data_IF_995338899403
#
_entry.id   IF_995338899403
#
_cell.length_a   1.000
_cell.length_b   1.000
_cell.length_c   1.000
_cell.angle_alpha   90.00
_cell.angle_beta   90.00
_cell.angle_gamma   90.00
#
_symmetry.space_group_name_H-M   'P 1'
#
loop_
_entity.id
_entity.type
_entity.pdbx_description
1 polymer ?
#
# COMPACT_ATOMS: atom_id res chain seq x y z
N UNK A 1 19.43 -3.92 -11.83
CA UNK A 1 18.49 -2.96 -10.96
C UNK A 1 19.52 -2.87 -9.63
N UNK A 2 20.17 -1.58 -9.12
CA UNK A 2 20.57 -1.23 -7.91
C UNK A 2 19.82 -0.75 -7.15
N UNK A 3 20.15 -1.37 -5.65
CA UNK A 3 19.33 -0.75 -4.63
C UNK A 3 20.36 -0.20 -3.43
N UNK A 4 20.30 1.02 -3.26
CA UNK A 4 21.51 1.29 -2.13
C UNK A 4 22.69 1.13 -2.49
N UNK A 5 22.75 1.36 -4.11
CA UNK A 5 24.45 0.47 -4.84
C UNK A 5 24.75 -0.33 -5.07
N UNK A 6 23.63 -1.85 -4.27
CA UNK A 6 23.90 -2.97 -4.55
C UNK A 6 23.23 -3.82 -5.48
N UNK A 7 23.57 -5.04 -5.89
CA UNK A 7 22.74 -5.39 -7.24
C UNK A 7 21.57 -6.47 -6.12
N UNK A 8 20.51 -6.15 -6.68
CA UNK A 8 19.50 -7.17 -6.77
C UNK A 8 19.52 -8.33 -6.25
N UNK A 9 19.87 -9.27 -6.81
CA UNK A 9 20.18 -10.57 -6.88
C UNK A 9 21.16 -11.03 -5.47
N UNK A 10 22.23 -9.91 -5.07
CA UNK A 10 22.94 -10.21 -4.06
C UNK A 10 22.32 -9.86 -2.77
N UNK A 11 20.89 -9.37 -2.45
CA UNK A 11 20.06 -8.82 -1.45
C UNK A 11 19.42 -9.74 -1.44
N UNK A 12 18.89 -10.11 -0.68
CA UNK A 12 17.22 -11.27 0.24
C UNK A 12 16.20 -9.68 -0.88
N UNK A 13 16.28 -9.61 -1.65
CA UNK A 13 15.27 -8.19 -1.81
C UNK A 13 14.09 -7.98 -1.14
N UNK A 14 12.96 -9.22 -1.52
CA UNK A 14 11.76 -9.17 -1.07
C UNK A 14 11.50 -8.86 0.56
N UNK A 15 12.84 -8.93 1.39
CA UNK A 15 12.95 -8.41 2.88
C UNK A 15 12.79 -7.18 3.09
N UNK A 16 12.88 -5.87 0.99
CA UNK A 16 13.00 -4.51 1.86
C UNK A 16 12.26 -3.86 1.02
N UNK A 17 11.23 -4.52 0.28
CA UNK A 17 10.09 -4.06 -1.11
C UNK A 17 8.91 -5.08 -0.26
N UNK A 18 8.03 -3.96 -0.49
CA UNK A 18 6.27 -4.40 -0.54
C UNK A 18 5.92 -4.42 -1.46
N UNK A 19 5.12 -4.93 -2.48
CA UNK A 19 4.12 -4.72 -3.55
C UNK A 19 2.60 -5.04 -3.40
N UNK A 20 2.12 -4.02 -3.37
CA UNK A 20 0.81 -3.90 -3.33
C UNK A 20 0.29 -4.51 -4.76
N UNK A 21 -0.53 -5.58 -4.93
CA UNK A 21 -1.23 -5.78 -6.52
C UNK A 21 -2.64 -4.88 -6.74
N UNK A 22 -2.70 -4.46 -7.75
CA UNK A 22 -4.25 -3.94 -8.28
C UNK A 22 -5.30 -4.86 -7.87
N UNK A 23 -5.41 -6.11 -8.18
CA UNK A 23 -6.57 -6.94 -6.82
C UNK A 23 -6.18 -6.50 -5.14
N UNK A 24 -7.11 -6.20 -4.68
CA UNK A 24 -7.01 -6.79 -3.09
C UNK A 24 -7.55 -7.87 -2.77
N UNK A 25 -6.53 -8.79 -2.56
CA UNK A 25 -6.87 -10.09 -2.07
C UNK A 25 -6.56 -10.37 -0.30
N UNK A 26 -7.81 -10.12 -0.02
CA UNK A 26 -8.42 -10.18 1.39
C UNK A 26 -9.09 -11.23 2.10
N UNK A 27 -8.99 -11.63 3.06
CA UNK A 27 -9.83 -13.05 3.26
C UNK A 27 -11.34 -12.21 4.01
N UNK A 28 -11.95 -12.34 3.42
CA UNK A 28 -13.70 -12.06 3.83
C UNK A 28 -14.34 -11.92 4.46
N UNK A 29 -13.83 -13.21 5.76
CA UNK A 29 -14.46 -13.58 7.13
C UNK A 29 -13.88 -12.81 8.05
N UNK A 30 -12.64 -12.25 7.67
CA UNK A 30 -12.00 -11.50 9.08
C UNK A 30 -12.37 -10.09 9.16
N UNK A 31 -12.27 -9.25 10.32
CA UNK A 31 -12.30 -7.99 10.10
C UNK A 31 -10.96 -7.19 9.54
N UNK A 32 -10.67 -5.69 9.51
CA UNK A 32 -9.44 -5.43 8.82
C UNK A 32 -8.37 -5.59 10.12
N UNK A 33 -9.03 -5.08 11.65
CA UNK A 33 -7.82 -5.42 12.16
C UNK A 33 -7.31 -6.75 12.19
N UNK A 34 -7.96 -8.04 12.21
CA UNK A 34 -7.39 -9.43 12.10
C UNK A 34 -6.93 -9.94 10.79
N UNK A 35 -6.93 -9.29 10.06
CA UNK A 35 -6.06 -9.33 8.42
C UNK A 35 -4.75 -8.75 8.98
N UNK A 36 -4.84 -7.42 9.25
CA UNK A 36 -3.91 -7.16 9.51
C UNK A 36 -2.66 -7.94 10.28
N UNK A 37 -3.24 -8.11 11.52
CA UNK A 37 -2.66 -8.77 12.81
C UNK A 37 -2.61 -10.26 12.31
N UNK A 38 -3.28 -10.68 11.22
CA UNK A 38 -2.79 -11.91 10.62
C UNK A 38 -1.40 -12.09 10.00
N UNK A 39 -1.48 -11.05 8.97
CA UNK A 39 -0.19 -10.76 8.04
C UNK A 39 1.13 -10.57 9.06
N UNK A 40 0.71 -9.78 10.36
CA UNK A 40 1.69 -9.98 11.40
C UNK A 40 2.76 -10.69 11.73
N UNK A 41 1.65 -11.66 12.43
CA UNK A 41 1.80 -12.87 12.68
C UNK A 41 2.72 -13.94 12.09
N UNK A 42 2.44 -13.40 10.42
CA UNK A 42 2.92 -14.97 9.47
C UNK A 42 4.47 -14.26 9.35
N UNK A 43 4.25 -12.50 9.01
CA UNK A 43 6.24 -12.19 8.66
C UNK A 43 7.04 -11.44 9.59
N UNK A 44 6.48 -11.43 10.77
CA UNK A 44 7.14 -10.93 12.30
C UNK A 44 7.73 -11.84 13.15
N UNK A 45 9.43 -11.17 12.90
CA UNK A 45 9.44 -12.72 14.51
C UNK A 45 8.59 -12.32 15.50
N UNK A 46 8.94 -13.20 16.26
CA UNK A 46 7.53 -13.98 17.75
C UNK A 46 8.38 -12.49 18.84
N UNK A 47 9.41 -11.76 18.62
CA UNK A 47 9.27 -10.98 19.99
C UNK A 47 8.79 -9.23 19.46
N UNK A 48 8.35 -9.25 17.94
CA UNK A 48 7.80 -8.13 17.62
C UNK A 48 6.61 -7.64 18.57
N UNK A 49 5.99 -6.39 18.63
CA UNK A 49 5.15 -5.91 19.34
C UNK A 49 3.92 -5.30 17.78
N UNK A 50 3.51 -6.93 18.00
CA UNK A 50 2.19 -6.92 16.32
C UNK A 50 1.51 -5.92 16.61
N UNK A 51 0.69 -5.93 17.68
CA UNK A 51 -0.65 -5.13 18.51
C UNK A 51 -0.39 -3.55 17.85
N UNK A 52 1.29 -3.16 18.16
CA UNK A 52 1.53 -1.26 18.65
C UNK A 52 1.68 -1.40 16.68
N UNK A 53 2.21 -2.21 16.10
CA UNK A 53 2.68 -2.15 14.20
C UNK A 53 1.26 -2.02 13.80
N UNK A 54 -0.18 -2.53 14.22
CA UNK A 54 -1.08 -2.65 13.62
C UNK A 54 -1.86 -1.46 14.39
N UNK A 55 -1.98 -1.08 15.37
CA UNK A 55 -2.57 -0.18 15.71
C UNK A 55 -2.25 1.13 14.53
N UNK A 56 -0.88 1.87 15.01
CA UNK A 56 -0.09 2.60 14.26
C UNK A 56 -0.42 2.64 12.90
N UNK A 57 -0.42 1.49 12.06
CA UNK A 57 -1.16 1.21 10.33
C UNK A 57 -2.73 1.63 10.80
N UNK A 58 -3.35 1.13 11.21
CA UNK A 58 -4.57 1.74 11.31
C UNK A 58 -5.35 3.23 11.34
N UNK A 59 -4.23 3.79 12.18
CA UNK A 59 -4.42 5.02 12.29
C UNK A 59 -3.61 6.22 11.18
N UNK A 60 -2.47 5.32 10.49
CA UNK A 60 -1.98 5.81 10.05
C UNK A 60 -2.83 5.94 8.28
N UNK A 61 -3.03 5.24 7.85
CA UNK A 61 -4.28 4.51 7.08
C UNK A 61 -5.41 5.01 6.94
N UNK A 62 -5.96 5.49 7.89
CA UNK A 62 -7.29 6.22 8.15
C UNK A 62 -8.56 5.17 8.45
N UNK A 63 -8.25 3.96 8.90
CA UNK A 63 -8.89 2.58 9.13
C UNK A 63 -9.12 2.57 10.44
N UNK A 64 -9.13 3.15 11.45
CA UNK A 64 -9.27 3.26 12.96
C UNK A 64 -11.16 2.80 13.05
N UNK A 65 -11.70 3.93 12.49
CA UNK A 65 -12.92 3.61 12.60
C UNK A 65 -13.44 1.76 11.34
N UNK A 66 -13.07 1.78 11.13
CA UNK A 66 -13.07 0.45 10.15
C UNK A 66 -12.47 -0.85 10.66
N UNK A 67 -12.02 -0.76 11.80
CA UNK A 67 -10.83 -1.72 12.44
C UNK A 67 -11.52 -3.11 12.64
N UNK A 68 -12.90 -3.13 13.12
CA UNK A 68 -13.49 -4.54 13.84
C UNK A 68 -14.69 -4.64 12.94
N UNK A 69 -14.92 -3.61 11.75
CA UNK A 69 -15.74 -3.84 10.54
C UNK A 69 -14.82 -5.13 9.83
N UNK A 70 -15.52 -6.12 9.00
CA UNK A 70 -15.42 -7.69 8.36
C UNK A 70 -15.25 -6.63 6.77
N UNK A 71 -13.61 -7.33 6.34
CA UNK A 71 -13.53 -6.88 4.34
C UNK A 71 -14.43 -7.20 3.80
N UNK A 72 -15.39 -8.60 3.90
CA UNK A 72 -16.95 -8.74 3.24
C UNK A 72 -16.13 -8.89 1.94
N UNK A 73 -17.52 -9.11 1.04
CA UNK A 73 -17.06 -9.38 -0.15
C UNK A 73 -18.56 -9.32 -1.31
N UNK A 74 -18.41 -10.06 -2.20
CA UNK A 74 -19.86 -10.15 -3.31
C UNK A 74 -21.11 -10.56 -2.74
N UNK A 75 -21.13 -11.35 -1.29
CA UNK A 75 -22.18 -12.19 -0.82
C UNK A 75 -22.31 -11.62 0.88
N UNK A 76 -21.00 -10.62 1.31
CA UNK A 76 -21.16 -10.15 2.38
C UNK A 76 -20.64 -8.50 2.88
N UNK A 77 -21.77 -8.00 3.33
CA UNK A 77 -21.60 -6.43 3.77
C UNK A 77 -20.30 -6.18 4.06
N UNK A 78 -19.55 -5.74 4.10
CA UNK A 78 -18.59 -5.16 4.59
C UNK A 78 -17.63 -3.76 4.46
N UNK A 79 -16.53 -3.30 4.35
CA UNK A 79 -15.80 -2.26 4.43
C UNK A 79 -16.02 -1.68 2.98
N UNK A 80 -16.01 -0.39 3.04
CA UNK A 80 -16.13 0.47 1.52
C UNK A 80 -14.73 -0.62 0.69
N UNK A 81 -14.60 0.23 -0.74
CA UNK A 81 -13.60 -0.53 -1.55
C UNK A 81 -12.27 0.69 -1.59
N UNK A 82 -12.20 1.84 -1.19
CA UNK A 82 -11.20 2.92 -0.37
C UNK A 82 -10.97 2.25 1.03
N UNK A 83 -11.41 1.52 2.04
CA UNK A 83 -11.27 0.94 2.93
C UNK A 83 -10.47 -0.08 3.02
N UNK A 84 -11.01 -1.05 1.95
CA UNK A 84 -10.23 -2.40 1.34
C UNK A 84 -8.59 -2.21 0.66
N UNK A 85 -9.09 -1.45 -0.24
CA UNK A 85 -7.48 -0.73 -0.66
C UNK A 85 -6.43 -0.55 0.29
N UNK A 86 -6.89 0.34 1.40
CA UNK A 86 -6.40 1.17 2.55
C UNK A 86 -5.25 -0.72 3.55
N UNK A 87 -6.45 -1.04 3.66
CA UNK A 87 -6.46 -2.85 4.16
C UNK A 87 -5.34 -3.53 3.67
N UNK A 88 -5.56 -3.63 2.14
CA UNK A 88 -4.36 -3.95 0.92
C UNK A 88 -3.06 -3.75 1.31
N UNK A 89 -2.97 -2.21 1.53
CA UNK A 89 -1.93 -1.26 1.75
C UNK A 89 -1.30 -2.02 3.01
N UNK A 90 -2.34 -1.47 4.14
CA UNK A 90 -1.74 -2.55 5.43
C UNK A 90 -0.77 -3.40 5.82
N UNK A 91 -1.74 -4.31 4.77
CA UNK A 91 -1.18 -6.26 5.14
C UNK A 91 0.38 -5.92 4.47
N UNK A 92 0.46 -5.11 3.55
CA UNK A 92 2.27 -5.03 2.98
C UNK A 92 2.63 -4.39 3.63
N UNK A 93 2.70 -3.10 4.27
CA UNK A 93 3.21 -2.33 5.16
C UNK A 93 3.58 -3.43 6.77
N UNK A 94 3.26 -3.80 6.85
CA UNK A 94 3.13 -4.79 8.54
C UNK A 94 4.68 -4.85 8.78
N UNK A 95 5.68 -5.30 7.44
CA UNK A 95 6.79 -5.74 7.80
C UNK A 95 7.89 -4.56 7.67
N UNK A 96 7.14 -3.39 7.62
CA UNK A 96 8.16 -1.77 7.57
C UNK A 96 8.95 -1.90 6.42
N UNK A 97 8.52 -2.00 4.94
CA UNK A 97 9.66 -2.38 4.23
C UNK A 97 10.10 -0.71 4.04
N UNK A 98 11.48 0.05 3.65
CA UNK A 98 11.65 0.40 2.74
C UNK A 98 11.59 1.13 1.73
N UNK A 99 11.09 -0.09 0.56
CA UNK A 99 10.10 0.48 -0.41
C UNK A 99 8.92 -0.34 -0.90
N UNK A 100 8.37 0.41 -1.31
CA UNK A 100 6.74 0.20 -1.50
C UNK A 100 6.35 0.12 -3.08
N UNK A 101 6.04 -0.92 -3.99
CA UNK A 101 5.65 -0.28 -5.31
C UNK A 101 4.14 -1.03 -4.84
N UNK A 102 3.34 0.28 -5.76
CA UNK A 102 2.00 -0.36 -5.69
C UNK A 102 1.40 -0.40 -7.57
N UNK A 103 0.52 -1.27 -7.96
CA UNK A 103 -0.16 -1.63 -9.43
C UNK A 103 -1.34 -0.90 -9.16
N UNK A 104 -1.40 0.44 -9.90
CA UNK A 104 -2.44 0.96 -9.92
C UNK A 104 -3.69 1.49 -8.91
N UNK A 105 -2.79 1.30 -7.75
CA UNK A 105 -3.50 1.66 -6.27
C UNK A 105 -4.76 2.53 -6.28
N UNK A 106 -5.19 3.61 -7.31
CA UNK A 106 -6.34 4.37 -7.39
C UNK A 106 -7.42 3.56 -8.32
N UNK A 107 -7.33 3.23 -9.17
CA UNK A 107 -8.44 2.02 -9.93
C UNK A 107 -9.58 1.57 -9.44
N UNK A 108 -10.89 2.21 -9.79
CA UNK A 108 -12.03 1.61 -9.57
C UNK A 108 -12.41 2.25 -7.81
N UNK A 109 -11.34 3.60 -7.59
CA UNK A 109 -11.85 4.40 -6.57
C UNK A 109 -12.81 5.71 -7.21
N UNK A 110 -13.26 6.34 -6.80
CA UNK A 110 -14.03 7.51 -6.78
C UNK A 110 -12.45 8.90 -6.14
N UNK A 111 -12.78 9.95 -7.17
CA UNK A 111 -11.73 11.22 -7.39
C UNK A 111 -11.03 11.15 -5.74
N UNK A 112 -12.44 11.50 -4.66
CA UNK A 112 -11.96 11.53 -3.27
C UNK A 112 -11.63 10.32 -2.45
N UNK A 113 -11.87 9.70 -2.62
CA UNK A 113 -11.26 8.17 -2.41
C UNK A 113 -9.51 8.12 -2.53
N UNK A 114 -9.73 8.08 -4.19
CA UNK A 114 -8.27 8.25 -4.54
C UNK A 114 -7.57 9.17 -4.01
N UNK A 115 -7.48 10.32 -4.20
CA UNK A 115 -6.69 11.59 -3.50
C UNK A 115 -6.89 11.03 -1.97
N UNK A 116 -7.67 10.68 -1.18
CA UNK A 116 -6.90 10.56 0.12
C UNK A 116 -5.93 9.02 0.49
N UNK A 117 -5.95 8.08 -0.88
CA UNK A 117 -4.65 7.21 -1.02
C UNK A 117 -3.65 7.92 -1.76
N UNK A 118 -3.61 8.39 -2.66
CA UNK A 118 -2.33 9.50 -2.61
C UNK A 118 -1.74 10.18 -1.59
N UNK A 119 -2.02 10.91 -0.86
CA UNK A 119 -1.92 11.68 0.19
C UNK A 119 -1.82 10.80 1.09
N UNK A 120 -1.65 9.44 1.24
CA UNK A 120 -1.53 8.30 2.68
C UNK A 120 0.24 8.20 1.83
N UNK A 121 -0.25 8.08 0.13
CA UNK A 121 1.29 7.28 0.12
C UNK A 121 2.55 8.39 0.04
N UNK A 122 2.02 9.41 -0.15
CA UNK A 122 3.06 10.76 0.09
C UNK A 122 3.66 10.95 1.55
N UNK A 123 2.90 10.82 2.38
CA UNK A 123 2.71 10.61 3.87
C UNK A 123 4.02 9.56 3.93
N UNK A 124 3.57 8.65 3.50
CA UNK A 124 4.35 7.62 3.72
C UNK A 124 5.83 7.42 3.14
N UNK A 125 5.99 8.36 1.78
CA UNK A 125 7.30 8.49 1.71
C UNK A 125 7.82 10.04 1.81
N UNK A 126 7.23 10.68 2.95
CA UNK A 126 8.06 12.00 3.60
C UNK A 126 8.78 11.08 5.27
N UNK A 127 8.25 10.03 5.23
CA UNK A 127 8.62 9.15 6.37
C UNK A 127 10.55 8.75 6.01
N UNK A 128 10.86 8.92 4.71
CA UNK A 128 11.95 8.43 4.17
C UNK A 128 11.86 7.03 3.39
N UNK A 129 10.86 6.62 2.94
CA UNK A 129 10.56 5.73 2.54
C UNK A 129 10.52 6.20 0.73
N UNK A 130 10.77 4.76 -0.10
CA UNK A 130 10.75 4.91 -1.49
C UNK A 130 9.08 4.51 -1.74
N UNK A 131 8.44 5.22 -2.60
CA UNK A 131 6.91 4.79 -2.91
C UNK A 131 7.16 4.91 -4.60
N UNK A 132 7.06 3.55 -4.95
CA UNK A 132 6.80 3.86 -6.75
C UNK A 132 5.21 3.23 -6.95
N UNK A 133 4.57 3.81 -7.94
CA UNK A 133 2.95 3.76 -7.82
C UNK A 133 2.57 3.95 -9.70
N UNK A 134 1.72 2.50 -10.53
CA UNK A 134 1.63 3.20 -11.55
C UNK A 134 0.28 3.35 -11.50
N UNK A 135 -0.26 5.09 -11.72
CA UNK A 135 -1.60 5.96 -11.52
C UNK A 135 -2.20 6.03 -13.02
N UNK A 136 -3.32 5.29 -13.11
CA UNK A 136 -4.23 5.39 -14.60
C UNK A 136 -4.58 6.73 -14.45
N UNK A 137 -4.58 7.71 -15.51
CA UNK A 137 -5.31 9.17 -15.21
C UNK A 137 -5.46 9.76 -14.36
N UNK A 138 -4.71 10.40 -13.44
CA UNK A 138 -4.93 11.39 -12.22
C UNK A 138 -5.52 12.46 -12.31
N UNK A 139 -5.99 12.77 -11.74
CA UNK A 139 -6.46 14.39 -11.56
C UNK A 139 -5.25 15.16 -11.55
N UNK A 140 -5.76 16.61 -11.50
CA UNK A 140 -4.99 17.64 -10.99
C UNK A 140 -4.04 17.76 -10.08
N UNK A 141 -4.76 17.58 -9.23
CA UNK A 141 -4.59 17.62 -7.31
C UNK A 141 -3.94 16.29 -7.36
N UNK A 142 -3.91 15.24 -7.70
CA UNK A 142 -3.10 13.93 -7.71
C UNK A 142 -1.63 13.98 -8.13
N UNK A 143 -1.89 14.78 -9.27
CA UNK A 143 -0.67 15.42 -10.20
C UNK A 143 0.36 15.92 -9.49
N UNK A 144 -0.16 17.16 -8.83
CA UNK A 144 0.76 17.83 -8.48
C UNK A 144 1.36 17.40 -6.69
N UNK A 145 1.17 16.03 -6.74
CA UNK A 145 1.77 15.34 -5.51
C UNK A 145 2.72 14.76 -5.80
N UNK A 146 2.89 14.00 -7.16
CA UNK A 146 4.09 13.42 -7.67
C UNK A 146 5.37 14.29 -7.65
N UNK A 147 6.49 13.73 -6.55
CA UNK A 147 7.78 13.98 -6.56
C UNK A 147 8.98 13.49 -7.66
N UNK A 148 8.91 12.40 -8.41
CA UNK A 148 8.84 12.56 -9.97
C UNK A 148 7.86 11.60 -10.47
N UNK A 149 7.83 11.73 -12.19
CA UNK A 149 7.42 11.27 -12.80
C UNK A 149 7.85 10.86 -14.10
N UNK A 150 7.42 9.23 -14.28
CA UNK A 150 8.03 8.35 -15.37
C UNK A 150 6.76 7.55 -16.66
N UNK A 151 6.85 8.98 -18.00
CA UNK A 151 6.06 8.42 -18.76
C UNK A 151 6.66 7.35 -19.73
N UNK A 152 5.63 6.50 -19.80
CA UNK A 152 6.07 4.79 -20.48
C UNK A 152 5.10 5.12 -21.68
N UNK A 153 5.65 4.84 -22.82
CA UNK A 153 4.85 4.76 -24.15
C UNK A 153 5.06 2.85 -24.97
N UNK A 154 4.61 2.03 -25.34
CA UNK A 154 5.06 0.95 -25.67
C UNK A 154 6.24 0.44 -25.24
N UNK A 155 6.51 0.45 -23.94
CA UNK A 155 7.84 0.09 -23.20
C UNK A 155 9.01 0.81 -23.61
N UNK A 156 8.66 2.16 -23.83
CA UNK A 156 10.04 2.98 -23.68
C UNK A 156 9.51 4.07 -22.87
N UNK A 157 10.99 4.61 -22.43
CA UNK A 157 10.32 5.84 -21.62
C UNK A 157 10.36 6.56 -22.32
N UNK A 158 9.33 7.74 -22.44
CA UNK A 158 9.58 9.17 -23.15
C UNK A 158 9.54 10.24 -22.42
N UNK A 159 9.47 10.13 -21.20
CA UNK A 159 9.58 11.10 -19.96
C UNK A 159 10.40 11.08 -18.89
N UNK A 160 11.03 11.22 -18.40
CA UNK A 160 11.50 10.98 -16.16
C UNK A 160 12.07 12.62 -16.04
N UNK A 161 11.61 13.09 -15.33
CA UNK A 161 12.09 13.85 -14.02
C UNK A 161 12.58 14.01 -12.89
#
# INVERSE_FOLDING_TARGET
VLINGVDKNSLNFKKYVAYVQQDDVLMQSLTVRECITFAGRMRLPTSANIKNRVDMLLENLKLSNAANTKIGGSFSKGVSGGERKRCSIAVELITDPNMIVLDEPTTGLDSYTASVIVNVLRELALTGRTVIATIHQPNSETFELFDQLMLLALGKIIYMN
#
